data_IF_243324932998
#
_entry.id   IF_243324932998
#
_cell.length_a   1.000
_cell.length_b   1.000
_cell.length_c   1.000
_cell.angle_alpha   90.00
_cell.angle_beta   90.00
_cell.angle_gamma   90.00
#
_symmetry.space_group_name_H-M   'P 1'
#
loop_
_entity.id
_entity.type
_entity.pdbx_description
1 polymer ?
#
# COMPACT_ATOMS: atom_id res chain seq x y z
N UNK A 1 -4.62 5.43 32.25
CA UNK A 1 -4.22 6.64 31.60
C UNK A 1 -4.39 7.15 29.61
N UNK A 2 -4.80 8.10 29.10
CA UNK A 2 -5.38 8.14 27.99
C UNK A 2 -4.70 8.86 27.22
N UNK A 3 -4.61 9.34 26.31
CA UNK A 3 -4.07 10.00 25.30
C UNK A 3 -4.48 11.21 24.18
N UNK A 4 -4.57 12.06 24.57
CA UNK A 4 -5.18 13.11 23.76
C UNK A 4 -5.00 13.18 22.05
N UNK A 5 -5.94 12.70 21.99
CA UNK A 5 -5.59 12.65 20.23
C UNK A 5 -5.50 14.07 19.60
N UNK A 6 -5.35 14.88 19.69
CA UNK A 6 -5.24 16.11 19.19
C UNK A 6 -3.46 16.59 19.59
N UNK A 7 -3.17 16.74 20.65
CA UNK A 7 -1.77 16.97 21.28
C UNK A 7 -0.99 15.88 21.63
N UNK A 8 -1.26 15.29 22.07
CA UNK A 8 -0.73 13.85 22.42
C UNK A 8 -0.13 14.06 23.25
N UNK A 9 -0.52 14.56 24.77
CA UNK A 9 -0.57 14.76 25.86
C UNK A 9 -1.07 13.27 27.02
N UNK A 10 -0.23 13.09 28.09
CA UNK A 10 -0.77 12.26 28.61
C UNK A 10 -2.41 13.00 29.57
N UNK A 11 -3.28 11.65 29.49
CA UNK A 11 -4.79 12.67 30.65
C UNK A 11 -5.13 11.44 31.48
N UNK A 12 -5.22 11.63 32.84
CA UNK A 12 -5.61 10.76 33.67
C UNK A 12 -7.16 10.56 33.55
N UNK A 13 -7.69 9.65 32.98
CA UNK A 13 -9.51 8.70 33.02
C UNK A 13 -9.96 9.31 34.03
N UNK A 14 -9.18 9.06 35.26
CA UNK A 14 -10.24 9.23 36.44
C UNK A 14 -10.52 10.85 36.89
N UNK A 15 -9.53 11.70 36.28
CA UNK A 15 -10.03 13.07 36.16
C UNK A 15 -10.25 14.15 35.25
N UNK A 16 -10.33 13.31 34.28
CA UNK A 16 -10.45 13.99 32.95
C UNK A 16 -11.87 15.15 32.69
N UNK A 17 -11.91 16.21 32.91
CA UNK A 17 -12.63 17.25 32.87
C UNK A 17 -13.29 17.35 31.50
N UNK A 18 -12.53 17.32 30.52
CA UNK A 18 -12.97 17.32 28.71
C UNK A 18 -13.00 15.86 28.28
N UNK A 19 -14.30 15.51 28.33
CA UNK A 19 -14.37 13.94 27.73
C UNK A 19 -14.87 14.30 26.08
N UNK A 20 -15.26 12.97 25.38
CA UNK A 20 -16.24 13.71 24.25
C UNK A 20 -16.64 12.01 23.35
N UNK A 21 -17.63 11.67 23.03
CA UNK A 21 -18.01 10.51 22.81
C UNK A 21 -18.02 10.69 21.36
N UNK A 22 -17.36 8.99 20.69
CA UNK A 22 -17.17 9.61 18.70
C UNK A 22 -17.36 7.82 18.64
N UNK A 23 -18.41 7.51 18.11
CA UNK A 23 -18.22 6.01 17.00
C UNK A 23 -18.33 5.03 18.10
N UNK A 24 -18.91 5.16 19.51
CA UNK A 24 -19.39 4.43 20.82
C UNK A 24 -17.74 4.40 21.39
N UNK A 25 -16.52 5.65 21.42
CA UNK A 25 -15.76 5.16 21.75
C UNK A 25 -15.18 6.57 22.97
N UNK A 26 -15.31 6.84 23.76
CA UNK A 26 -14.73 7.71 25.13
C UNK A 26 -13.39 8.43 24.69
N UNK A 27 -13.11 9.58 24.34
CA UNK A 27 -11.98 10.46 24.01
C UNK A 27 -11.50 11.70 25.21
N UNK A 28 -10.60 11.55 25.93
CA UNK A 28 -10.49 12.25 27.12
C UNK A 28 -9.15 13.08 26.43
N UNK A 29 -9.32 14.96 26.96
CA UNK A 29 -9.04 15.90 26.04
C UNK A 29 -8.26 16.70 27.38
N UNK A 30 -6.91 16.68 27.23
CA UNK A 30 -5.91 18.15 28.29
C UNK A 30 -6.40 19.11 28.14
N UNK A 31 -7.32 19.40 27.39
CA UNK A 31 -7.66 21.06 27.36
C UNK A 31 -9.40 21.22 26.86
N UNK A 32 -9.58 21.98 26.81
CA UNK A 32 -11.10 22.65 26.61
C UNK A 32 -11.01 23.16 24.66
N UNK A 33 -9.85 23.26 24.45
CA UNK A 33 -9.36 23.61 22.78
C UNK A 33 -8.98 22.44 21.90
N UNK A 34 -8.20 21.47 23.03
CA UNK A 34 -8.41 20.35 22.15
C UNK A 34 -9.74 19.34 22.12
N UNK A 35 -10.73 19.50 22.84
CA UNK A 35 -12.09 19.11 22.73
C UNK A 35 -12.66 19.75 21.43
N UNK A 36 -12.68 21.18 21.63
CA UNK A 36 -13.38 21.74 20.43
C UNK A 36 -12.66 21.31 18.77
N UNK A 37 -11.81 21.22 19.05
CA UNK A 37 -10.68 20.64 17.81
C UNK A 37 -11.39 19.60 17.28
N UNK A 38 -11.14 18.64 18.34
CA UNK A 38 -11.88 17.15 17.71
C UNK A 38 -13.31 16.99 17.56
N UNK A 39 -13.50 17.72 18.48
CA UNK A 39 -15.64 18.14 17.88
C UNK A 39 -15.78 18.62 16.61
N UNK A 40 -14.66 19.59 16.14
CA UNK A 40 -15.05 20.53 14.61
C UNK A 40 -14.65 19.08 13.59
N UNK A 41 -13.60 18.38 14.03
CA UNK A 41 -13.19 17.03 13.02
C UNK A 41 -12.71 16.13 13.93
N UNK A 42 -13.45 15.52 14.10
CA UNK A 42 -13.12 14.18 14.70
C UNK A 42 -12.55 13.06 14.13
N UNK A 43 -12.76 12.61 12.43
CA UNK A 43 -12.00 11.87 11.53
C UNK A 43 -11.01 11.94 11.49
N UNK A 44 -10.28 12.70 11.38
CA UNK A 44 -8.99 13.56 10.66
C UNK A 44 -7.72 12.89 12.19
N UNK A 45 -8.28 13.04 13.47
CA UNK A 45 -7.64 12.60 14.42
C UNK A 45 -8.03 11.16 15.07
N UNK A 46 -9.01 10.48 14.61
CA UNK A 46 -9.40 9.33 15.04
C UNK A 46 -8.14 8.46 13.49
N UNK A 47 -8.56 8.44 12.90
CA UNK A 47 -7.60 7.90 11.27
C UNK A 47 -5.91 8.09 12.03
N UNK A 48 -5.85 9.02 12.62
CA UNK A 48 -3.98 8.71 13.00
C UNK A 48 -4.24 8.18 14.38
N UNK A 49 -4.86 8.41 14.86
CA UNK A 49 -5.06 7.38 16.38
C UNK A 49 -4.89 5.46 16.02
N UNK A 50 -5.77 5.02 14.44
CA UNK A 50 -5.84 3.72 13.97
C UNK A 50 -4.61 3.44 13.68
N UNK A 51 -3.48 4.13 13.21
CA UNK A 51 -2.28 3.93 12.97
C UNK A 51 -1.14 3.69 13.62
N UNK A 52 -1.33 4.04 15.19
CA UNK A 52 -0.94 3.96 16.29
C UNK A 52 -1.36 2.27 17.21
N UNK A 53 -2.32 2.38 16.78
CA UNK A 53 -2.97 0.66 17.24
C UNK A 53 -2.62 -0.48 16.38
N UNK A 54 -2.18 -0.08 15.12
CA UNK A 54 -2.00 -0.89 14.30
C UNK A 54 -0.38 -1.48 14.06
N UNK A 55 0.59 -0.35 15.07
CA UNK A 55 2.05 -0.88 15.28
C UNK A 55 2.33 -1.79 16.33
N UNK A 56 1.22 -1.46 17.25
CA UNK A 56 1.74 -2.78 18.32
C UNK A 56 1.44 -4.31 17.88
N UNK A 57 0.26 -4.31 17.21
CA UNK A 57 -0.32 -5.85 16.73
C UNK A 57 0.55 -5.88 15.38
N UNK A 58 0.70 -5.29 15.01
CA UNK A 58 2.04 -5.63 13.36
C UNK A 58 3.46 -5.71 13.96
N UNK A 59 4.13 -5.20 15.37
CA UNK A 59 4.95 -5.78 15.70
C UNK A 59 4.73 -7.18 16.48
N UNK A 60 3.90 -7.52 16.99
CA UNK A 60 4.01 -8.87 17.76
C UNK A 60 3.61 -10.00 16.67
N UNK A 61 2.97 -9.49 15.35
CA UNK A 61 2.79 -9.73 14.17
C UNK A 61 4.02 -10.06 13.52
N UNK A 62 4.74 -9.41 13.03
CA UNK A 62 6.29 -9.04 12.68
C UNK A 62 7.35 -10.09 13.62
N UNK A 63 7.31 -10.03 15.04
CA UNK A 63 8.09 -10.88 15.84
C UNK A 63 7.57 -12.81 15.60
N UNK A 64 6.65 -12.80 15.45
CA UNK A 64 5.67 -14.01 15.28
C UNK A 64 5.91 -14.49 13.32
N UNK A 65 6.80 -13.54 12.58
CA UNK A 65 6.60 -14.05 11.19
C UNK A 65 8.51 -13.95 11.12
N UNK A 66 9.01 -13.38 12.01
CA UNK A 66 10.39 -14.00 12.41
C UNK A 66 10.64 -14.77 12.59
N UNK A 67 10.43 -15.20 13.52
CA UNK A 67 10.61 -17.00 13.94
C UNK A 67 9.76 -17.75 13.44
N UNK A 68 9.09 -17.61 12.59
CA UNK A 68 8.85 -18.69 11.86
C UNK A 68 9.59 -18.37 10.32
N UNK A 69 10.33 -17.10 9.77
CA UNK A 69 11.31 -17.03 8.86
C UNK A 69 13.04 -17.88 9.61
N UNK A 70 13.52 -17.90 10.54
CA UNK A 70 14.23 -18.56 11.18
C UNK A 70 14.13 -19.51 10.98
N UNK A 71 13.18 -20.41 11.68
CA UNK A 71 12.94 -21.66 11.37
C UNK A 71 13.42 -22.54 10.37
N UNK A 72 12.69 -21.72 9.19
CA UNK A 72 13.27 -21.90 7.27
C UNK A 72 13.98 -21.21 7.13
N UNK A 73 14.69 -20.54 7.46
CA UNK A 73 15.97 -19.98 6.88
C UNK A 73 16.99 -20.87 6.41
N UNK A 74 17.30 -22.26 7.35
CA UNK A 74 18.63 -22.96 7.09
C UNK A 74 18.12 -23.81 5.45
N UNK A 75 16.85 -24.39 5.74
CA UNK A 75 16.33 -24.92 4.77
C UNK A 75 15.38 -24.60 2.89
N UNK A 76 15.44 -23.13 3.19
CA UNK A 76 15.01 -21.63 2.43
C UNK A 76 16.15 -21.38 1.78
N UNK A 77 17.33 -20.94 2.23
CA UNK A 77 18.65 -20.29 1.34
C UNK A 77 18.86 -21.59 0.05
N UNK A 78 18.70 -22.57 0.68
CA UNK A 78 18.97 -23.65 -0.69
C UNK A 78 18.49 -23.52 -1.56
N UNK A 79 16.78 -23.78 -1.53
CA UNK A 79 15.95 -23.71 -2.75
C UNK A 79 15.25 -22.61 -3.47
N UNK A 80 15.22 -21.68 -2.63
CA UNK A 80 14.33 -20.31 -2.87
C UNK A 80 15.72 -19.91 -3.69
N UNK A 81 17.05 -19.41 -3.67
CA UNK A 81 17.81 -19.14 -4.51
C UNK A 81 17.82 -19.94 -6.45
N UNK A 82 17.52 -21.05 -6.11
CA UNK A 82 17.45 -21.61 -7.85
C UNK A 82 15.96 -21.59 -8.40
N UNK A 83 14.98 -21.61 -7.66
CA UNK A 83 13.85 -21.29 -8.27
C UNK A 83 13.38 -19.86 -8.51
N UNK A 84 13.91 -19.23 -7.60
CA UNK A 84 13.88 -17.43 -7.84
C UNK A 84 14.83 -17.30 -9.09
N UNK A 85 15.84 -18.06 -9.61
CA UNK A 85 16.13 -17.68 -10.56
C UNK A 85 15.99 -18.11 -11.50
N UNK A 86 15.48 -18.61 -11.95
CA UNK A 86 14.50 -19.40 -13.38
C UNK A 86 13.33 -18.41 -13.59
N UNK A 87 12.58 -18.14 -12.36
CA UNK A 87 11.04 -17.33 -12.29
C UNK A 87 11.61 -15.89 -13.12
N UNK A 88 12.83 -15.79 -11.98
CA UNK A 88 13.74 -14.02 -12.29
C UNK A 88 13.62 -13.58 -13.79
N UNK A 89 14.86 -14.84 -14.31
CA UNK A 89 14.64 -14.60 -16.19
C UNK A 89 13.83 -14.68 -16.75
N UNK A 90 12.83 -15.40 -16.86
CA UNK A 90 11.78 -14.95 -17.68
C UNK A 90 10.80 -13.73 -17.47
N UNK A 91 10.29 -13.49 -15.84
CA UNK A 91 9.55 -12.44 -15.92
C UNK A 91 10.57 -11.35 -16.07
N UNK A 92 12.31 -11.15 -15.93
CA UNK A 92 13.10 -9.80 -16.66
C UNK A 92 12.36 -9.21 -17.73
N UNK A 93 12.68 -10.29 -18.82
CA UNK A 93 12.00 -9.85 -20.32
C UNK A 93 10.08 -9.21 -20.26
N UNK A 94 9.68 -9.74 -19.78
CA UNK A 94 8.20 -9.06 -19.64
C UNK A 94 8.02 -7.61 -18.36
N UNK A 95 9.13 -7.79 -18.11
CA UNK A 95 9.29 -6.23 -17.34
C UNK A 95 9.63 -5.22 -17.78
N UNK A 96 10.92 -5.70 -18.45
CA UNK A 96 11.59 -4.80 -19.46
C UNK A 96 10.02 -4.18 -20.76
N UNK A 97 9.61 -5.23 -21.10
CA UNK A 97 8.47 -4.78 -22.33
C UNK A 97 7.58 -3.78 -21.44
N UNK A 98 6.52 -4.14 -20.38
CA UNK A 98 6.00 -3.46 -19.56
C UNK A 98 6.87 -1.73 -19.25
N UNK A 99 8.25 -1.72 -19.51
CA UNK A 99 9.02 -0.54 -18.98
C UNK A 99 8.71 0.54 -20.57
N UNK A 100 9.15 -0.61 -21.44
CA UNK A 100 8.27 0.21 -22.67
C UNK A 100 7.34 0.42 -23.17
N UNK A 101 6.54 0.01 -22.90
CA UNK A 101 5.04 0.71 -22.56
C UNK A 101 4.61 2.10 -21.67
N UNK A 102 5.32 1.86 -20.71
CA UNK A 102 5.19 3.35 -19.96
C UNK A 102 5.90 4.28 -20.19
N UNK A 103 7.25 3.82 -21.24
CA UNK A 103 7.74 5.43 -21.79
C UNK A 103 7.25 5.52 -23.28
N UNK A 104 6.80 4.94 -24.01
CA UNK A 104 5.89 5.27 -25.06
C UNK A 104 4.28 5.96 -24.77
N UNK A 105 3.67 5.81 -23.46
CA UNK A 105 2.12 6.53 -22.70
C UNK A 105 3.25 7.70 -22.28
N UNK A 106 4.46 7.90 -21.63
CA UNK A 106 4.91 9.28 -21.23
C UNK A 106 5.39 10.11 -22.00
N UNK A 107 6.14 9.39 -23.16
CA UNK A 107 6.59 10.29 -24.54
C UNK A 107 5.24 11.10 -25.25
N UNK A 108 4.03 10.15 -25.27
CA UNK A 108 2.63 10.80 -25.91
C UNK A 108 2.26 11.61 -25.01
N UNK A 109 1.78 11.88 -23.53
CA UNK A 109 1.74 12.76 -22.60
C UNK A 109 2.86 13.78 -22.88
N UNK A 110 4.01 13.71 -23.35
CA UNK A 110 5.11 14.83 -23.36
C UNK A 110 4.60 15.64 -24.89
N UNK A 111 4.22 15.03 -26.08
CA UNK A 111 4.45 15.52 -27.21
C UNK A 111 3.14 16.68 -26.93
N UNK A 112 2.02 16.21 -25.91
CA UNK A 112 0.80 16.24 -25.56
C UNK A 112 0.72 17.51 -25.19
N UNK A 113 1.55 17.78 -24.27
CA UNK A 113 2.04 19.24 -23.37
C UNK A 113 3.07 19.87 -23.57
N UNK A 114 3.31 19.65 -24.46
CA UNK A 114 4.23 20.88 -25.50
C UNK A 114 3.54 21.80 -26.53
N UNK A 115 2.27 21.30 -26.48
CA UNK A 115 0.89 22.34 -26.92
C UNK A 115 0.15 22.80 -26.02
N UNK A 116 0.57 22.76 -25.00
CA UNK A 116 -0.42 23.80 -23.77
C UNK A 116 0.37 24.94 -22.65
N UNK A 117 1.19 24.90 -23.09
CA UNK A 117 2.19 26.01 -22.33
C UNK A 117 2.61 26.07 -20.97
N UNK A 118 2.44 24.46 -20.76
CA UNK A 118 2.73 23.72 -18.69
C UNK A 118 4.53 23.12 -18.83
N UNK A 119 5.05 23.99 -18.99
CA UNK A 119 6.75 24.18 -18.39
C UNK A 119 7.04 23.31 -17.58
N UNK A 120 5.96 23.16 -16.68
CA UNK A 120 6.49 22.38 -15.12
C UNK A 120 6.03 21.49 -15.60
N UNK A 121 4.98 20.82 -15.89
CA UNK A 121 4.96 19.61 -16.45
C UNK A 121 5.94 18.96 -17.02
N UNK A 122 6.09 19.63 -18.30
CA UNK A 122 7.15 19.34 -19.60
C UNK A 122 8.64 18.51 -18.54
N UNK A 123 8.99 19.55 -17.84
CA UNK A 123 10.25 19.46 -17.00
C UNK A 123 10.55 18.17 -16.10
N UNK A 124 9.03 17.82 -15.31
CA UNK A 124 8.98 16.44 -15.03
C UNK A 124 8.62 15.34 -15.27
N UNK A 125 7.76 15.65 -16.64
CA UNK A 125 7.72 14.22 -17.51
C UNK A 125 9.33 14.18 -17.81
N UNK A 126 10.31 14.88 -18.41
CA UNK A 126 11.53 14.34 -18.72
C UNK A 126 12.21 13.95 -17.71
N UNK A 127 12.47 14.12 -16.70
CA UNK A 127 12.97 13.78 -15.23
C UNK A 127 12.15 12.51 -14.88
N UNK A 128 11.15 12.14 -15.31
CA UNK A 128 10.52 11.15 -14.94
C UNK A 128 11.10 10.07 -16.68
N UNK A 129 10.67 10.27 -17.27
CA UNK A 129 11.48 9.99 -18.63
C UNK A 129 12.92 9.18 -18.51
N UNK A 130 13.50 10.12 -18.25
CA UNK A 130 15.15 9.65 -17.60
C UNK A 130 14.89 8.71 -17.07
N UNK A 131 14.58 8.62 -15.89
CA UNK A 131 14.50 7.68 -14.60
C UNK A 131 13.89 6.00 -15.14
N UNK A 132 12.81 6.30 -16.41
CA UNK A 132 11.79 5.15 -16.65
C UNK A 132 13.39 4.28 -17.36
N UNK A 133 14.16 5.37 -18.30
CA UNK A 133 14.98 4.86 -19.01
C UNK A 133 16.35 4.25 -18.80
N UNK A 134 16.75 4.84 -17.70
CA UNK A 134 17.92 4.16 -16.66
C UNK A 134 17.28 2.98 -15.84
N UNK A 135 16.24 3.08 -15.62
CA UNK A 135 15.55 1.67 -14.83
C UNK A 135 15.53 0.72 -16.01
N UNK A 136 14.92 0.93 -16.96
CA UNK A 136 15.19 -0.23 -18.67
C UNK A 136 16.50 -0.75 -18.79
N UNK A 137 17.15 -0.08 -19.19
CA UNK A 137 18.78 -0.43 -19.17
C UNK A 137 19.21 -1.11 -17.99
N UNK A 138 19.16 -0.81 -17.16
CA UNK A 138 19.41 -1.27 -15.57
C UNK A 138 18.80 -2.72 -16.10
N UNK A 139 17.29 -3.11 -15.80
CA UNK A 139 16.65 -3.93 -15.93
C UNK A 139 16.71 -5.10 -16.85
N UNK A 140 17.23 -4.58 -17.93
CA UNK A 140 17.80 -5.74 -19.34
C UNK A 140 19.28 -5.85 -18.85
N UNK A 141 19.78 -4.95 -18.59
CA UNK A 141 21.54 -5.16 -18.51
C UNK A 141 21.87 -5.93 -16.75
N UNK A 142 21.40 -6.40 -16.15
CA UNK A 142 21.91 -5.65 -14.88
C UNK A 142 21.37 -7.48 -14.01
N UNK A 143 22.57 -8.33 -14.28
CA UNK A 143 22.46 -10.01 -13.79
C UNK A 143 21.48 -9.71 -12.51
N UNK A 144 20.36 -11.01 -12.14
CA UNK A 144 19.51 -10.99 -10.59
C UNK A 144 20.83 -10.61 -9.59
N UNK A 145 21.69 -11.24 -9.52
CA UNK A 145 23.10 -11.15 -8.38
C UNK A 145 22.74 -9.72 -7.71
N UNK A 146 23.15 -8.99 -9.02
CA UNK A 146 23.35 -7.78 -8.85
C UNK A 146 22.25 -6.58 -8.24
N UNK A 147 21.01 -6.63 -8.79
CA UNK A 147 20.14 -6.44 -8.32
C UNK A 147 19.49 -7.16 -6.62
N UNK A 148 19.92 -8.41 -6.66
CA UNK A 148 19.79 -8.27 -5.05
C UNK A 148 20.60 -7.71 -4.00
N UNK A 149 22.12 -7.56 -4.48
CA UNK A 149 22.96 -6.85 -4.19
C UNK A 149 22.54 -5.27 -3.71
N UNK A 150 22.18 -4.76 -4.84
CA UNK A 150 21.81 -3.45 -5.15
C UNK A 150 20.61 -3.08 -3.69
N UNK A 151 19.43 -4.16 -3.86
CA UNK A 151 18.57 -3.31 -2.89
C UNK A 151 18.62 -3.72 -1.50
N UNK A 152 19.70 -4.87 -1.18
CA UNK A 152 20.01 -5.60 -0.20
C UNK A 152 21.01 -3.94 0.49
N UNK A 153 21.57 -3.38 -0.26
CA UNK A 153 22.71 -1.90 0.05
C UNK A 153 21.18 -1.00 0.63
N UNK A 154 20.66 -0.88 -0.69
CA UNK A 154 19.61 0.20 -0.02
C UNK A 154 18.87 0.17 1.19
N UNK A 155 18.27 -1.36 1.18
CA UNK A 155 17.79 -1.88 2.82
C UNK A 155 18.67 -1.25 4.07
N UNK A 156 19.93 -1.41 4.00
CA UNK A 156 20.91 -0.98 5.06
C UNK A 156 20.93 0.30 5.14
N UNK A 157 21.10 1.12 3.89
CA UNK A 157 21.57 2.59 4.21
C UNK A 157 20.39 3.38 4.19
N UNK A 158 19.71 3.09 3.53
CA UNK A 158 18.06 4.02 4.08
C UNK A 158 16.94 3.17 4.50
N UNK A 159 17.04 2.80 5.18
CA UNK A 159 15.79 1.59 6.04
C UNK A 159 14.46 3.18 5.53
N UNK A 160 14.36 4.05 6.40
CA UNK A 160 13.45 4.54 5.82
C UNK A 160 12.41 5.35 4.55
N UNK A 161 13.48 5.14 3.34
CA UNK A 161 13.13 4.57 2.08
C UNK A 161 12.50 3.23 1.94
N UNK A 162 13.40 2.39 2.63
CA UNK A 162 12.35 0.99 1.91
C UNK A 162 11.42 0.94 2.70
N UNK A 163 11.12 1.24 3.97
CA UNK A 163 9.60 1.25 5.06
C UNK A 163 8.78 2.01 4.08
N UNK A 164 8.82 3.57 3.52
CA UNK A 164 7.97 4.28 3.15
C UNK A 164 7.81 3.82 2.03
N UNK A 165 8.59 3.02 0.88
CA UNK A 165 8.40 2.29 -0.61
C UNK A 165 7.36 1.38 -0.03
N UNK A 166 8.07 0.12 0.95
CA UNK A 166 6.90 -1.10 1.08
C UNK A 166 5.49 -0.50 1.59
N UNK A 167 5.23 0.18 2.55
CA UNK A 167 3.83 0.99 2.90
C UNK A 167 3.39 1.33 1.69
N UNK A 168 4.00 2.34 0.73
CA UNK A 168 2.95 2.93 -0.50
C UNK A 168 3.25 1.66 -1.50
N UNK A 169 3.73 0.83 -1.80
CA UNK A 169 3.46 -0.35 -2.24
C UNK A 169 2.02 -1.33 -1.71
N UNK A 170 1.98 -1.28 -0.67
CA UNK A 170 1.15 -2.70 0.09
C UNK A 170 -0.24 -1.51 0.16
N UNK A 171 -0.08 0.01 0.06
CA UNK A 171 -1.50 0.76 0.37
C UNK A 171 -2.40 0.50 -1.48
N UNK A 172 -1.25 0.89 -2.45
CA UNK A 172 -1.49 0.54 -4.14
C UNK A 172 -2.14 -0.75 -4.37
N UNK A 173 -1.55 -1.57 -3.32
CA UNK A 173 -1.65 -3.00 -3.67
C UNK A 173 -2.96 -3.36 -2.80
N UNK A 174 -3.20 -2.69 -1.35
CA UNK A 174 -4.59 -2.98 -1.11
C UNK A 174 -5.97 -2.29 -1.54
N UNK A 175 -5.25 -0.93 -2.33
CA UNK A 175 -6.12 0.03 -2.95
C UNK A 175 -6.65 -1.02 -4.08
N UNK A 176 -6.16 -2.01 -4.58
CA UNK A 176 -6.33 -2.74 -6.07
C UNK A 176 -7.10 -3.66 -5.92
N UNK A 177 -6.66 -4.49 -4.64
CA UNK A 177 -7.20 -5.72 -4.31
C UNK A 177 -8.87 -5.07 -3.79
N UNK A 178 -8.91 -3.96 -3.37
CA UNK A 178 -10.23 -3.38 -2.80
C UNK A 178 -10.90 -2.85 -3.82
N UNK A 179 -10.37 -2.00 -5.03
CA UNK A 179 -10.84 -2.04 -6.27
C UNK A 179 -11.08 -2.97 -7.22
N UNK A 180 -10.72 -4.01 -7.05
CA UNK A 180 -10.83 -5.67 -7.86
C UNK A 180 -12.31 -6.50 -7.24
N UNK A 181 -12.73 -6.12 -5.85
CA UNK A 181 -13.94 -6.08 -5.60
C UNK A 181 -15.33 -5.67 -6.28
N UNK A 182 -15.12 -4.53 -7.08
CA UNK A 182 -15.92 -4.26 -8.29
C UNK A 182 -16.03 -4.98 -9.36
N UNK A 183 -15.42 -6.24 -9.76
CA UNK A 183 -14.97 -6.83 -10.99
C UNK A 183 -15.37 -8.43 -10.53
N UNK A 184 -16.38 -8.49 -9.73
CA UNK A 184 -16.87 -9.66 -9.62
C UNK A 184 -18.11 -9.85 -8.90
N UNK A 185 -19.29 -8.87 -9.50
CA UNK A 185 -20.60 -8.58 -9.52
C UNK A 185 -21.02 -9.30 -10.71
N UNK A 186 -20.42 -9.38 -11.47
CA UNK A 186 -21.20 -10.08 -12.58
C UNK A 186 -20.89 -11.14 -13.06
N UNK A 187 -21.16 -12.26 -12.49
CA UNK A 187 -20.96 -13.41 -13.24
C UNK A 187 -22.29 -14.41 -11.97
N UNK A 188 -22.82 -13.88 -11.27
CA UNK A 188 -23.72 -14.71 -10.29
C UNK A 188 -24.84 -15.10 -12.10
N UNK A 189 -24.89 -16.35 -12.05
CA UNK A 189 -26.24 -16.56 -12.88
C UNK A 189 -27.32 -15.97 -12.78
N UNK A 190 -28.21 -15.73 -13.74
CA UNK A 190 -29.69 -15.52 -13.90
C UNK A 190 -29.78 -16.80 -13.26
N UNK A 191 -31.09 -16.72 -12.13
CA UNK A 191 -31.62 -17.96 -12.36
C UNK A 191 -33.08 -17.88 -13.45
N UNK A 192 -32.98 -19.13 -13.79
CA UNK A 192 -33.76 -19.32 -15.27
C UNK A 192 -35.41 -19.25 -14.51
N UNK A 193 -36.28 -18.38 -15.14
CA UNK A 193 -37.51 -18.67 -14.92
C UNK A 193 -38.44 -20.14 -15.34
N UNK A 194 -38.32 -21.42 -14.25
CA UNK A 194 -38.75 -22.77 -14.71
C UNK A 194 -40.42 -21.96 -14.94
N UNK A 195 -40.53 -22.25 -16.22
CA UNK A 195 -42.41 -21.84 -16.60
C UNK A 195 -43.43 -23.61 -16.23
N UNK A 196 -44.41 -22.98 -15.28
CA UNK A 196 -45.67 -23.63 -15.60
C UNK A 196 -45.80 -25.37 -15.91
N UNK A 197 -46.58 -25.84 -14.60
CA UNK A 197 -47.33 -26.89 -14.44
C UNK A 197 -48.58 -26.41 -14.13
N UNK A 198 -49.71 -26.55 -14.30
CA UNK A 198 -50.96 -26.52 -13.74
C UNK A 198 -51.91 -28.07 -13.14
N UNK A 199 -52.65 -27.56 -12.70
CA UNK A 199 -54.01 -28.99 -12.69
C UNK A 199 -53.77 -29.06 -11.25
N UNK A 200 -55.57 -29.18 -10.63
CA UNK A 200 -56.44 -29.43 -9.89
C UNK A 200 -56.20 -30.71 -9.00
N UNK A 201 -56.98 -30.21 -8.08
CA UNK A 201 -58.09 -30.93 -7.27
C UNK A 201 -58.57 -30.47 -5.71
N UNK A 202 -59.90 -31.00 -5.85
CA UNK A 202 -60.45 -30.97 -4.44
C UNK A 202 -61.30 -29.57 -3.80
#
# INVERSE_FOLDING_TARGET
MAKDPVCGMEVNERDARYTSSYQGKEYHFCSEGCKEEFAGNPGNFVAASGVSGYGSAMRESVGQARQRVQEKEEQMKGKVQEQARSMMTEKKGTAAEGLGSVAEALHAVSQQLQGKNQAAVARYADSVAERVDRASRYLRESDTDQLIRDVKGLVRRQPGLFLGGALAAGFILARFLKSSSAIEATGRGRPMPAEAEGEAAG
#
